data_IF_681419385861
#
_entry.id   IF_681419385861
#
_cell.length_a   1.000
_cell.length_b   1.000
_cell.length_c   1.000
_cell.angle_alpha   90.00
_cell.angle_beta   90.00
_cell.angle_gamma   90.00
#
_symmetry.space_group_name_H-M   'P 1'
#
loop_
_entity.id
_entity.type
_entity.pdbx_description
1 polymer ?
#
# COMPACT_ATOMS: atom_id res chain seq x y z
N UNK A 1 -5.77 10.30 -13.22
CA UNK A 1 -5.01 10.00 -12.33
C UNK A 1 -4.03 10.84 -11.52
N UNK A 2 -3.55 10.35 -9.78
CA UNK A 2 -3.17 10.99 -9.31
C UNK A 2 -2.61 9.82 -8.05
N UNK A 3 -1.71 11.14 -7.28
CA UNK A 3 -0.64 9.81 -6.41
C UNK A 3 -0.99 10.47 -5.08
N UNK A 4 -0.91 9.18 -4.26
CA UNK A 4 -1.45 8.93 -3.19
C UNK A 4 -0.26 7.97 -2.32
N UNK A 5 -0.45 8.13 -1.16
CA UNK A 5 0.09 7.45 0.22
C UNK A 5 -0.52 6.64 0.16
N UNK A 6 -0.59 5.29 0.32
CA UNK A 6 -1.00 4.32 0.98
C UNK A 6 -0.57 3.56 1.93
N UNK A 7 -1.41 3.44 3.11
CA UNK A 7 -1.12 2.89 4.30
C UNK A 7 -1.89 1.73 4.07
N UNK A 8 -1.29 0.49 4.32
CA UNK A 8 -1.41 -0.95 3.95
C UNK A 8 -1.69 -1.26 5.61
N UNK A 9 -2.61 -1.70 6.73
CA UNK A 9 -2.57 -1.69 7.79
C UNK A 9 -3.01 -3.36 8.27
N UNK A 10 -2.93 -3.93 9.09
CA UNK A 10 -3.35 -5.46 9.66
C UNK A 10 -2.35 -6.53 9.08
N UNK A 11 -1.57 -6.13 8.17
CA UNK A 11 0.00 -6.95 7.57
C UNK A 11 0.94 -7.56 8.41
N UNK A 12 0.34 -8.83 9.04
CA UNK A 12 1.62 -9.47 10.43
C UNK A 12 3.03 -8.66 9.46
N UNK A 13 3.87 -8.49 10.49
CA UNK A 13 5.20 -8.03 10.17
C UNK A 13 6.31 -9.08 8.99
N UNK A 14 6.16 -10.39 9.12
CA UNK A 14 6.60 -11.16 7.83
C UNK A 14 5.91 -11.07 6.85
N UNK A 15 4.90 -10.26 6.57
CA UNK A 15 4.59 -10.00 5.22
C UNK A 15 4.53 -8.79 4.82
N UNK A 16 5.41 -7.90 5.31
CA UNK A 16 5.64 -6.36 5.34
C UNK A 16 6.73 -6.05 4.01
N UNK A 17 6.93 -7.11 3.06
CA UNK A 17 7.53 -6.90 2.13
C UNK A 17 7.26 -5.79 0.82
N UNK A 18 8.21 -5.80 0.04
CA UNK A 18 7.90 -4.79 -1.00
C UNK A 18 6.82 -5.83 -2.31
N UNK A 19 7.26 -7.08 -2.29
CA UNK A 19 6.60 -8.04 -3.21
C UNK A 19 5.10 -8.24 -2.69
N UNK A 20 4.78 -8.59 -0.91
CA UNK A 20 3.41 -8.03 -0.99
C UNK A 20 2.53 -6.88 -1.22
N UNK A 21 3.44 -5.64 -0.67
CA UNK A 21 3.36 -4.54 -1.08
C UNK A 21 2.86 -4.52 -2.42
N UNK A 22 3.22 -4.71 -3.35
CA UNK A 22 3.05 -4.38 -4.83
C UNK A 22 1.79 -5.26 -5.31
N UNK A 23 1.89 -6.75 -4.85
CA UNK A 23 1.14 -7.66 -5.23
C UNK A 23 -0.82 -7.01 -4.63
N UNK A 24 -0.81 -6.22 -3.25
CA UNK A 24 -1.39 -5.63 -2.93
C UNK A 24 -2.23 -4.55 -3.43
N UNK A 25 -0.85 -3.60 -3.70
CA UNK A 25 -1.50 -2.29 -4.16
C UNK A 25 -1.83 -2.25 -5.95
N UNK A 26 -0.58 -3.00 -6.67
CA UNK A 26 -0.85 -3.21 -8.25
C UNK A 26 -2.00 -3.05 -8.81
N UNK A 27 -3.47 -3.87 -8.22
CA UNK A 27 -4.38 -3.62 -8.29
C UNK A 27 -5.32 -2.29 -8.57
N UNK A 28 -4.85 -1.41 -8.05
CA UNK A 28 -5.66 -0.32 -7.55
C UNK A 28 -4.60 1.05 -8.71
N UNK A 29 -3.58 0.65 -9.05
CA UNK A 29 -2.58 1.59 -10.29
C UNK A 29 -0.88 1.44 -9.99
N UNK A 30 -0.45 2.42 -10.55
CA UNK A 30 1.05 2.09 -10.50
C UNK A 30 1.93 2.27 -9.36
N UNK A 31 2.35 1.04 -8.76
CA UNK A 31 3.29 1.67 -7.65
C UNK A 31 4.64 2.22 -8.14
N UNK A 32 4.53 3.64 -7.36
CA UNK A 32 5.75 4.56 -7.41
C UNK A 32 7.23 3.96 -6.47
N UNK A 33 6.66 4.07 -5.48
CA UNK A 33 7.48 3.39 -4.41
C UNK A 33 6.99 2.83 -3.39
N UNK A 34 7.66 1.96 -2.34
CA UNK A 34 6.94 1.17 -0.93
C UNK A 34 8.12 2.15 -0.20
N UNK A 35 7.62 2.82 0.61
CA UNK A 35 8.54 3.26 2.17
C UNK A 35 9.00 1.80 2.81
N UNK A 36 10.40 1.28 3.01
CA UNK A 36 10.61 0.58 3.60
C UNK A 36 11.78 1.21 4.21
N UNK A 37 11.91 1.04 5.79
CA UNK A 37 13.07 0.54 6.18
C UNK A 37 14.62 0.88 5.76
N UNK A 38 15.77 1.39 5.78
CA UNK A 38 16.59 1.03 5.01
C UNK A 38 17.14 -1.05 5.26
N UNK A 39 16.49 -1.45 5.84
CA UNK A 39 16.92 -2.73 6.28
C UNK A 39 15.57 -3.77 5.84
N UNK A 40 14.74 -2.89 4.24
CA UNK A 40 14.22 -3.65 3.27
C UNK A 40 12.76 -4.30 4.29
N UNK A 41 12.16 -4.27 5.06
CA UNK A 41 11.41 -3.99 6.20
C UNK A 41 10.78 -3.09 6.78
N UNK A 42 9.39 -2.99 6.74
CA UNK A 42 9.00 -1.71 7.51
C UNK A 42 9.23 -2.07 9.31
N UNK A 43 9.66 -1.22 9.76
CA UNK A 43 9.50 -0.79 11.35
C UNK A 43 8.35 -1.05 11.91
N UNK A 44 7.50 -0.17 11.17
CA UNK A 44 5.78 0.45 11.18
C UNK A 44 4.61 -0.27 11.40
N UNK A 45 3.44 0.17 12.29
CA UNK A 45 2.75 -0.99 12.35
C UNK A 45 1.86 -1.18 11.05
N UNK A 46 2.11 -0.65 9.76
CA UNK A 46 1.79 -0.67 8.30
C UNK A 46 2.68 0.11 7.51
N UNK A 47 2.85 -0.80 6.40
CA UNK A 47 3.06 -0.27 5.15
C UNK A 47 3.15 0.67 4.51
N UNK A 48 3.77 1.40 3.69
CA UNK A 48 3.75 3.00 3.11
C UNK A 48 3.67 2.06 1.65
N UNK A 49 2.60 2.90 0.72
CA UNK A 49 3.18 2.76 -0.86
C UNK A 49 2.45 3.90 -1.57
N UNK A 50 3.76 4.30 -2.09
CA UNK A 50 2.95 5.74 -3.15
C UNK A 50 2.50 4.77 -4.17
N UNK A 51 1.39 5.23 -4.79
CA UNK A 51 0.96 4.77 -5.54
C UNK A 51 0.24 5.93 -6.40
N UNK A 52 0.34 5.63 -7.97
CA UNK A 52 -0.66 6.88 -9.00
C UNK A 52 -1.97 5.96 -9.71
N UNK A 53 -2.88 6.33 -8.61
CA UNK A 53 -4.19 5.49 -8.98
C UNK A 53 -5.37 6.69 -9.79
N UNK A 54 -6.10 5.53 -10.16
CA UNK A 54 -7.41 6.01 -11.15
C UNK A 54 -8.25 6.55 -10.53
N UNK A 55 -8.22 8.18 -9.88
CA UNK A 55 -9.37 8.45 -8.86
C UNK A 55 -11.08 8.69 -9.71
N UNK A 56 -11.06 8.02 -10.83
CA UNK A 56 -12.54 8.39 -11.34
C UNK A 56 -12.80 7.09 -11.11
N UNK A 57 -12.16 5.92 -10.76
CA UNK A 57 -13.06 4.93 -9.12
C UNK A 57 -13.19 4.82 -8.21
N UNK A 58 -14.18 4.29 -7.13
CA UNK A 58 -14.32 4.19 -5.87
C UNK A 58 -12.29 3.88 -5.42
N UNK A 59 -12.38 4.49 -3.97
CA UNK A 59 -11.01 4.01 -3.40
C UNK A 59 -11.66 2.54 -2.39
N UNK A 60 -10.78 1.91 -2.57
CA UNK A 60 -11.35 0.65 -1.60
C UNK A 60 -10.55 1.12 -0.28
N UNK A 61 -11.60 0.80 0.79
CA UNK A 61 -11.14 0.81 2.47
C UNK A 61 -10.13 -0.51 2.80
N UNK A 62 -10.51 -1.53 2.35
CA UNK A 62 -9.74 -2.71 2.17
C UNK A 62 -10.03 -3.74 1.88
N UNK A 63 -9.40 -4.89 2.11
CA UNK A 63 -10.00 -5.97 0.89
C UNK A 63 -9.22 -7.45 1.48
N UNK A 64 -9.73 -8.29 1.45
CA UNK A 64 -9.71 -9.77 2.02
C UNK A 64 -7.97 -10.28 0.77
N UNK A 65 -7.46 -10.83 1.26
CA UNK A 65 -5.74 -11.05 1.22
C UNK A 65 -5.37 -13.13 1.80
N UNK A 66 -5.18 -13.58 0.89
CA UNK A 66 -4.56 -14.89 1.40
C UNK A 66 -3.16 -14.70 1.89
N UNK A 67 -3.28 -15.13 3.37
CA UNK A 67 -2.02 -15.49 4.18
C UNK A 67 -1.66 -16.53 4.53
N UNK A 68 -0.79 -17.47 3.22
CA UNK A 68 -0.56 -19.22 3.08
C UNK A 68 -1.49 -19.97 3.66
N UNK A 69 -1.09 -21.03 2.95
CA UNK A 69 -2.57 -22.19 3.34
C UNK A 69 -4.01 -21.72 3.24
N UNK A 70 -4.79 -21.91 3.83
CA UNK A 70 -6.00 -21.56 3.76
C UNK A 70 -6.74 -20.38 4.74
N UNK A 71 -5.69 -19.45 5.00
CA UNK A 71 -6.01 -18.34 6.18
C UNK A 71 -5.96 -17.40 5.29
N UNK A 72 -7.60 -16.68 5.38
CA UNK A 72 -7.49 -15.44 4.87
C UNK A 72 -7.94 -14.24 5.74
N UNK A 73 -7.04 -13.15 5.90
CA UNK A 73 -6.83 -12.01 6.64
C UNK A 73 -7.58 -10.80 5.68
N UNK A 74 -7.94 -9.89 6.50
CA UNK A 74 -8.51 -8.33 6.26
C UNK A 74 -7.26 -7.67 6.20
N UNK A 75 -7.18 -6.99 5.01
CA UNK A 75 -6.19 -5.52 5.19
C UNK A 75 -7.15 -4.35 4.90
N UNK A 76 -6.84 -2.93 6.12
CA UNK A 76 -7.42 -2.06 5.95
C UNK A 76 -6.27 -0.93 5.15
N UNK A 77 -6.49 -0.08 4.02
CA UNK A 77 -6.63 0.93 3.27
C UNK A 77 -6.89 2.58 3.62
N UNK A 78 -5.45 3.42 4.08
CA UNK A 78 -5.69 4.64 4.47
C UNK A 78 -4.98 5.51 3.36
N UNK A 79 -5.51 6.28 2.68
CA UNK A 79 -5.13 7.42 1.86
C UNK A 79 -4.42 9.03 1.74
N UNK A 80 -3.37 9.45 1.57
CA UNK A 80 -3.23 10.27 1.49
C UNK A 80 -2.72 11.19 0.61
N UNK A 81 -3.62 12.18 0.13
CA UNK A 81 -2.91 12.50 -1.25
C UNK A 81 -1.80 13.37 -1.61
N UNK A 82 -0.93 13.17 -2.26
CA UNK A 82 0.24 13.96 -2.42
C UNK A 82 -0.37 15.25 -3.63
N UNK A 83 0.00 16.09 -2.60
CA UNK A 83 -0.01 17.17 -3.16
C UNK A 83 0.90 17.51 -4.29
N UNK A 84 1.06 17.87 -5.63
CA UNK A 84 2.62 17.74 -6.26
C UNK A 84 2.84 19.10 -5.54
N UNK A 85 4.19 19.28 -4.96
CA UNK A 85 5.44 20.06 -4.72
C UNK A 85 5.56 20.59 -5.79
N UNK A 86 4.91 22.40 -5.89
CA UNK A 86 5.52 23.17 -6.87
C UNK A 86 6.62 23.74 -6.50
N UNK A 87 7.66 23.14 -7.45
CA UNK A 87 9.67 23.29 -7.34
C UNK A 87 9.44 24.99 -7.36
N UNK A 88 9.76 25.47 -6.75
CA UNK A 88 9.94 27.28 -6.78
C UNK A 88 11.68 27.07 -7.02
#
# INVERSE_FOLDING_TARGET
MAPFWVQIHELPMRMQTREIAEMIAGPFGVVEKVDMGEKGFSMGKYLWVRITLDITQPLSQGRAIRMGGLKTGWVDFHYKRLLRQVRS
#
